data_IF_590337421701
#
_entry.id   IF_590337421701
#
_cell.length_a   1.000
_cell.length_b   1.000
_cell.length_c   1.000
_cell.angle_alpha   90.00
_cell.angle_beta   90.00
_cell.angle_gamma   90.00
#
_symmetry.space_group_name_H-M   'P 1'
#
loop_
_entity.id
_entity.type
_entity.pdbx_description
1 polymer ?
#
# COMPACT_ATOMS: atom_id res chain seq x y z
N UNK A 1 -11.31 14.37 28.44
CA UNK A 1 -11.66 13.81 27.06
C UNK A 1 -11.21 14.83 26.03
N UNK A 2 -9.68 14.82 25.64
CA UNK A 2 -9.22 15.48 24.84
C UNK A 2 -9.62 15.95 23.15
N UNK A 3 -9.65 16.43 22.64
CA UNK A 3 -10.29 16.73 21.51
C UNK A 3 -8.94 16.12 20.22
N UNK A 4 -7.98 15.64 20.56
CA UNK A 4 -7.61 14.77 20.11
C UNK A 4 -7.81 13.34 19.98
N UNK A 5 -7.69 12.74 20.98
CA UNK A 5 -8.33 11.26 21.30
C UNK A 5 -9.68 11.12 20.27
N UNK A 6 -10.51 12.02 20.35
CA UNK A 6 -11.81 12.23 19.73
C UNK A 6 -11.37 12.12 17.90
N UNK A 7 -10.65 12.96 17.61
CA UNK A 7 -10.23 12.90 16.19
C UNK A 7 -9.06 11.76 15.55
N UNK A 8 -8.19 11.15 16.67
CA UNK A 8 -7.66 9.39 16.58
C UNK A 8 -9.33 8.20 16.80
N UNK A 9 -10.29 8.80 17.32
CA UNK A 9 -11.21 7.44 17.25
C UNK A 9 -12.12 7.44 16.00
N UNK A 10 -11.83 8.79 15.38
CA UNK A 10 -13.21 8.98 13.90
C UNK A 10 -11.96 8.63 13.06
N UNK A 11 -10.96 8.66 13.01
CA UNK A 11 -9.92 8.25 11.76
C UNK A 11 -9.71 6.90 11.76
N UNK A 12 -9.78 6.16 12.95
CA UNK A 12 -9.60 4.59 13.56
C UNK A 12 -11.30 4.10 12.80
N UNK A 13 -12.31 4.93 12.80
CA UNK A 13 -13.74 4.02 12.64
C UNK A 13 -13.97 4.58 11.58
N UNK A 14 -14.02 5.22 10.73
CA UNK A 14 -14.43 5.51 9.30
C UNK A 14 -12.94 5.38 8.30
N UNK A 15 -11.50 5.42 8.70
CA UNK A 15 -11.07 5.72 8.09
C UNK A 15 -10.83 4.66 6.92
N UNK A 16 -11.28 3.13 6.74
CA UNK A 16 -11.50 2.78 5.57
C UNK A 16 -12.93 2.79 4.75
N UNK A 17 -14.05 3.43 5.07
CA UNK A 17 -14.91 3.99 4.60
C UNK A 17 -14.45 5.02 3.73
N UNK A 18 -13.75 6.41 4.35
CA UNK A 18 -12.86 7.41 3.57
C UNK A 18 -12.25 7.09 2.77
N UNK A 19 -11.48 6.01 2.94
CA UNK A 19 -10.29 5.62 1.72
C UNK A 19 -10.68 5.11 0.40
N UNK A 20 -12.05 4.11 0.44
CA UNK A 20 -12.94 3.46 -0.16
C UNK A 20 -13.88 4.35 -0.76
N UNK A 21 -14.33 5.49 -0.23
CA UNK A 21 -14.88 6.87 -1.48
C UNK A 21 -14.02 7.46 -2.03
N UNK A 22 -12.57 7.70 -1.49
CA UNK A 22 -11.57 8.45 -2.14
C UNK A 22 -10.95 7.86 -3.46
N UNK A 23 -10.79 6.60 -3.17
CA UNK A 23 -10.31 5.84 -4.22
C UNK A 23 -11.64 5.65 -5.56
N UNK A 24 -12.86 5.50 -4.72
CA UNK A 24 -14.22 5.30 -5.97
C UNK A 24 -14.66 6.96 -6.86
N UNK A 25 -13.93 7.77 -5.82
CA UNK A 25 -13.88 9.30 -6.33
C UNK A 25 -13.11 9.48 -7.67
N UNK A 26 -11.54 8.78 -7.13
CA UNK A 26 -10.72 8.84 -8.58
C UNK A 26 -10.85 7.91 -9.69
N UNK A 27 -11.88 6.64 -9.17
CA UNK A 27 -12.19 5.97 -10.64
C UNK A 27 -13.43 6.63 -11.41
N UNK A 28 -14.06 7.37 -10.97
CA UNK A 28 -15.01 7.75 -11.23
C UNK A 28 -14.58 9.77 -12.25
N UNK A 29 -13.37 10.10 -11.94
CA UNK A 29 -12.98 10.97 -12.66
C UNK A 29 -12.13 9.89 -14.44
N UNK A 30 -12.21 11.04 -15.21
CA UNK A 30 -12.00 10.13 -16.60
C UNK A 30 -10.20 9.99 -16.48
N UNK A 31 -9.80 9.03 -17.15
CA UNK A 31 -8.56 8.89 -17.40
C UNK A 31 -7.72 10.17 -18.27
N UNK A 32 -6.58 10.77 -18.08
CA UNK A 32 -6.00 11.48 -18.61
C UNK A 32 -5.72 11.15 -19.63
N UNK A 33 -5.97 11.81 -20.72
CA UNK A 33 -5.43 10.92 -22.13
C UNK A 33 -4.03 10.69 -21.98
N UNK A 34 -3.16 11.12 -21.63
CA UNK A 34 -1.48 10.41 -21.67
C UNK A 34 -1.22 9.19 -20.94
N UNK A 35 -2.63 8.68 -19.96
CA UNK A 35 -2.14 7.93 -19.02
C UNK A 35 -2.71 6.61 -19.45
N UNK A 36 -2.39 5.31 -19.02
CA UNK A 36 -2.94 3.94 -19.47
C UNK A 36 -3.52 3.95 -18.27
N UNK A 37 -4.83 3.04 -19.04
CA UNK A 37 -5.86 2.72 -18.27
C UNK A 37 -5.45 2.14 -16.52
N UNK A 38 -4.45 1.15 -16.87
CA UNK A 38 -3.31 0.52 -15.35
C UNK A 38 -2.68 1.72 -14.54
N UNK A 39 -2.33 2.88 -15.15
CA UNK A 39 -1.63 3.78 -14.31
C UNK A 39 -2.88 4.73 -13.28
N UNK A 40 -3.84 4.82 -13.92
CA UNK A 40 -4.94 5.58 -13.39
C UNK A 40 -5.74 4.77 -12.60
N UNK A 41 -6.04 3.10 -12.54
CA UNK A 41 -6.03 2.34 -11.46
C UNK A 41 -4.90 2.66 -10.43
N UNK A 42 -3.87 2.24 -10.68
CA UNK A 42 -2.88 2.23 -9.79
C UNK A 42 -3.05 3.89 -8.77
N UNK A 43 -3.02 4.41 -9.42
CA UNK A 43 -3.24 5.79 -8.86
C UNK A 43 -4.56 5.71 -7.77
N UNK A 44 -5.77 5.70 -8.28
CA UNK A 44 -6.65 5.18 -7.31
C UNK A 44 -6.19 4.22 -6.20
N UNK A 45 -5.63 3.13 -6.22
CA UNK A 45 -5.02 2.25 -5.16
C UNK A 45 -4.12 3.04 -4.33
N UNK A 46 -3.34 3.89 -4.53
CA UNK A 46 -2.40 5.09 -4.25
C UNK A 46 -2.78 5.67 -2.99
N UNK A 47 -4.19 6.44 -3.53
CA UNK A 47 -4.61 7.04 -2.65
C UNK A 47 -5.22 6.26 -1.71
N UNK A 48 -5.79 5.46 -1.90
CA UNK A 48 -6.51 4.35 -0.80
C UNK A 48 -5.34 3.84 -0.30
N UNK A 49 -4.21 3.31 0.03
CA UNK A 49 -3.40 3.48 0.42
C UNK A 49 -2.76 4.81 1.46
N UNK A 50 -2.71 5.68 1.12
CA UNK A 50 -1.96 7.13 2.13
C UNK A 50 -3.34 6.89 3.16
N UNK A 51 -4.32 6.91 2.39
CA UNK A 51 -5.57 7.19 3.60
C UNK A 51 -5.74 6.44 4.67
N UNK A 52 -5.57 4.80 4.19
CA UNK A 52 -6.06 4.08 5.10
C UNK A 52 -4.38 4.35 6.15
N UNK A 53 -3.15 4.65 5.74
CA UNK A 53 -2.11 4.13 6.93
C UNK A 53 -2.75 5.69 7.39
N UNK A 54 -2.60 7.11 6.55
CA UNK A 54 -2.74 8.24 8.03
C UNK A 54 -4.04 8.22 8.82
N UNK A 55 -4.91 7.50 8.55
CA UNK A 55 -5.99 7.14 9.48
C UNK A 55 -5.58 6.03 10.23
N UNK A 56 -4.95 5.24 10.39
CA UNK A 56 -4.94 4.21 10.95
C UNK A 56 -5.91 3.58 11.00
N UNK A 57 -6.85 3.40 10.12
CA UNK A 57 -8.24 2.24 10.31
C UNK A 57 -8.11 1.00 10.37
N UNK A 58 -7.04 0.50 9.90
CA UNK A 58 -6.93 -0.50 9.70
C UNK A 58 -5.42 -1.07 10.21
N UNK A 59 -4.88 -2.33 10.59
CA UNK A 59 -3.74 -2.47 11.36
C UNK A 59 -2.53 -2.45 9.88
N UNK A 60 -1.29 -2.26 9.89
CA UNK A 60 -0.41 -2.27 8.90
C UNK A 60 -0.35 -3.39 8.47
N UNK A 61 -0.72 -5.00 8.87
CA UNK A 61 -0.48 -6.09 7.41
C UNK A 61 -1.96 -6.36 7.07
N UNK A 62 -2.82 -5.83 7.74
CA UNK A 62 -4.18 -6.04 6.96
C UNK A 62 -4.36 -5.33 5.95
N UNK A 63 -3.92 -4.02 5.90
CA UNK A 63 -3.71 -3.27 4.91
C UNK A 63 -2.92 -3.40 3.72
N UNK A 64 -2.12 -3.83 4.23
CA UNK A 64 -1.04 -4.93 3.49
C UNK A 64 -1.41 -5.31 2.09
N UNK A 65 -2.71 -6.61 2.76
CA UNK A 65 -3.10 -7.66 2.09
C UNK A 65 -4.19 -6.84 1.50
N UNK A 66 -4.79 -5.88 1.51
CA UNK A 66 -6.16 -5.10 1.16
C UNK A 66 -5.28 -4.66 -0.11
N UNK A 67 -4.25 -3.78 0.05
CA UNK A 67 -3.60 -3.20 -0.67
C UNK A 67 -3.73 -4.62 -2.40
N UNK A 68 -2.40 -5.05 -1.79
CA UNK A 68 -2.11 -6.02 -2.79
C UNK A 68 -3.28 -6.55 -3.38
N UNK A 69 -4.52 -7.10 -2.58
CA UNK A 69 -5.70 -7.58 -3.13
C UNK A 69 -6.45 -6.58 -4.24
N UNK A 70 -6.21 -5.32 -4.06
CA UNK A 70 -6.93 -4.45 -5.47
C UNK A 70 -6.02 -4.33 -6.59
N UNK A 71 -4.64 -4.87 -5.90
CA UNK A 71 -3.83 -4.62 -6.94
C UNK A 71 -4.08 -5.82 -7.88
N UNK A 72 -3.98 -6.79 -7.67
CA UNK A 72 -4.68 -8.13 -8.11
C UNK A 72 -5.91 -8.33 -8.96
N UNK A 73 -6.79 -7.44 -8.22
CA UNK A 73 -8.05 -7.64 -8.97
C UNK A 73 -8.13 -6.16 -9.90
N UNK A 74 -8.25 -4.72 -9.50
CA UNK A 74 -8.18 -3.81 -10.11
C UNK A 74 -6.93 -3.72 -11.66
N UNK A 75 -5.87 -4.22 -11.60
CA UNK A 75 -5.25 -4.20 -12.58
C UNK A 75 -5.31 -5.82 -13.43
N UNK A 76 -5.89 -6.98 -13.03
CA UNK A 76 -5.91 -7.80 -13.49
C UNK A 76 -7.31 -7.68 -14.42
N UNK A 77 -8.12 -6.89 -14.33
CA UNK A 77 -9.62 -6.19 -15.24
C UNK A 77 -8.77 -5.19 -16.04
N UNK A 78 -7.63 -4.98 -15.79
CA UNK A 78 -7.42 -3.84 -17.10
C UNK A 78 -6.93 -4.23 -18.06
N UNK A 79 -7.03 -3.66 -19.42
CA UNK A 79 -6.76 -4.31 -21.15
C UNK A 79 -5.47 -4.42 -20.65
N UNK A 80 -5.08 -5.80 -21.19
CA UNK A 80 -3.64 -6.02 -21.13
C UNK A 80 -2.44 -5.58 -22.65
N UNK A 81 -1.85 -4.05 -22.50
CA UNK A 81 -1.47 -3.25 -22.89
C UNK A 81 -0.38 -4.43 -24.07
N UNK A 82 0.22 -5.32 -24.16
CA UNK A 82 0.70 -6.21 -25.26
C UNK A 82 -0.12 -7.19 -26.00
N UNK A 83 -1.53 -7.57 -25.52
CA UNK A 83 -2.60 -7.94 -26.35
C UNK A 83 -3.62 -7.39 -26.72
N UNK A 84 -4.31 -6.72 -27.54
CA UNK A 84 -5.40 -6.10 -27.50
C UNK A 84 -6.71 -7.29 -27.71
N UNK A 85 -7.77 -6.36 -26.37
CA UNK A 85 -8.55 -6.98 -26.51
C UNK A 85 -8.39 -8.71 -25.73
N UNK A 86 -7.39 -8.16 -24.79
CA UNK A 86 -7.72 -9.52 -23.66
C UNK A 86 -7.53 -8.58 -22.47
N UNK A 87 -8.16 -8.89 -21.04
CA UNK A 87 -7.48 -8.38 -19.89
C UNK A 87 -6.19 -9.02 -19.43
N UNK A 88 -5.52 -8.37 -18.33
CA UNK A 88 -4.31 -8.33 -17.67
C UNK A 88 -4.58 -9.46 -17.15
N UNK A 89 -5.24 -10.13 -16.45
CA UNK A 89 -5.17 -11.30 -15.84
C UNK A 89 -4.99 -11.28 -14.28
N UNK A 90 -6.06 -11.84 -12.98
CA UNK A 90 -5.02 -11.29 -11.90
C UNK A 90 -3.72 -12.53 -11.45
N UNK A 91 -3.44 -13.41 -11.97
CA UNK A 91 -2.44 -14.05 -11.58
C UNK A 91 -0.65 -12.75 -12.36
N UNK A 92 -1.17 -12.26 -13.54
CA UNK A 92 0.18 -11.23 -13.83
C UNK A 92 0.02 -10.10 -12.98
N UNK A 93 -1.42 -9.67 -12.60
CA UNK A 93 -1.16 -8.68 -11.88
C UNK A 93 -0.93 -8.62 -10.77
N UNK A 94 -1.09 -9.73 -9.51
CA UNK A 94 -0.89 -9.97 -8.60
C UNK A 94 0.79 -10.36 -8.80
N UNK A 95 1.76 -11.19 -9.86
CA UNK A 95 2.42 -10.89 -9.60
C UNK A 95 3.37 -9.42 -9.83
N UNK A 96 2.48 -8.42 -10.52
CA UNK A 96 2.90 -7.50 -10.42
C UNK A 96 3.14 -6.48 -9.11
N UNK A 97 2.20 -6.96 -8.84
CA UNK A 97 1.71 -6.36 -7.34
C UNK A 97 2.53 -6.93 -6.02
N UNK A 98 3.43 -7.66 -6.31
CA UNK A 98 4.16 -9.05 -5.29
C UNK A 98 5.53 -8.24 -5.94
N UNK A 99 6.01 -7.78 -6.98
CA UNK A 99 7.29 -7.03 -7.75
C UNK A 99 8.17 -6.45 -6.89
N UNK A 100 7.68 -5.58 -6.27
CA UNK A 100 7.79 -4.35 -5.43
C UNK A 100 8.66 -5.55 -4.05
N UNK A 101 8.42 -6.41 -3.48
CA UNK A 101 8.92 -7.30 -2.63
C UNK A 101 10.41 -7.93 -2.84
N UNK A 102 10.53 -8.14 -4.59
CA UNK A 102 11.51 -8.22 -5.11
C UNK A 102 12.82 -7.23 -5.00
N UNK A 103 12.69 -5.84 -4.76
CA UNK A 103 13.92 -5.45 -5.07
C UNK A 103 15.06 -5.16 -4.10
N UNK A 104 15.95 -4.99 -4.31
CA UNK A 104 17.27 -4.98 -4.17
C UNK A 104 16.94 -3.67 -2.57
N UNK A 105 16.31 -2.71 -2.95
CA UNK A 105 15.98 -1.69 -1.95
C UNK A 105 15.06 -2.09 -0.80
N UNK A 106 13.95 -2.76 -1.18
CA UNK A 106 13.21 -3.75 0.10
C UNK A 106 14.17 -4.54 0.66
N UNK A 107 15.40 -5.29 0.33
CA UNK A 107 16.13 -6.58 0.70
C UNK A 107 17.05 -5.46 1.56
N UNK A 108 17.36 -4.67 1.27
CA UNK A 108 18.41 -3.80 2.34
C UNK A 108 17.81 -2.73 3.37
N UNK A 109 15.84 -2.58 3.19
CA UNK A 109 15.12 -2.16 4.17
C UNK A 109 15.21 -3.53 5.34
N UNK A 110 14.73 -4.92 4.83
CA UNK A 110 14.77 -5.77 5.61
C UNK A 110 16.05 -6.63 6.62
N UNK A 111 16.62 -6.50 5.67
CA UNK A 111 18.06 -6.43 6.34
C UNK A 111 18.53 -5.67 7.52
N UNK A 112 18.55 -4.12 7.73
CA UNK A 112 18.39 -3.69 8.46
C UNK A 112 17.51 -3.10 9.81
N UNK A 113 16.29 -3.78 9.27
CA UNK A 113 15.21 -3.99 10.58
C UNK A 113 15.73 -5.46 11.60
N UNK A 114 16.27 -6.51 10.46
CA UNK A 114 16.29 -7.61 11.20
C UNK A 114 17.78 -7.21 12.01
N UNK A 115 18.80 -6.61 11.36
CA UNK A 115 19.81 -6.26 12.54
C UNK A 115 19.94 -5.08 13.46
N UNK A 116 18.68 -4.00 13.28
CA UNK A 116 18.48 -3.51 14.25
C UNK A 116 17.65 -4.15 15.46
N UNK A 117 17.12 -5.19 14.92
CA UNK A 117 16.33 -6.26 16.02
C UNK A 117 17.08 -7.15 16.87
N UNK A 118 18.44 -7.33 16.21
CA UNK A 118 19.74 -8.21 16.58
C UNK A 118 19.81 -7.58 17.93
N UNK A 119 20.87 -6.16 17.60
CA UNK A 119 21.26 -4.84 18.68
C UNK A 119 20.75 -4.59 19.29
N UNK A 120 19.58 -4.73 19.14
CA UNK A 120 17.86 -4.21 20.56
C UNK A 120 18.11 -5.43 21.82
N UNK A 121 18.14 -7.27 20.82
CA UNK A 121 18.19 -7.90 21.88
C UNK A 121 18.81 -8.61 22.26
N UNK A 122 20.13 -8.56 21.84
CA UNK A 122 21.58 -8.35 22.59
C UNK A 122 22.32 -7.22 23.32
N UNK A 123 21.34 -6.27 22.88
CA UNK A 123 21.99 -4.85 24.16
C UNK A 123 23.06 -4.14 23.18
N UNK A 124 23.24 -4.68 22.35
CA UNK A 124 24.58 -4.17 21.26
C UNK A 124 24.58 -3.04 21.52
N UNK A 125 23.26 -2.02 20.98
CA UNK A 125 23.20 -0.80 20.95
C UNK A 125 23.67 -0.09 22.32
N UNK A 126 23.66 -0.34 23.40
CA UNK A 126 23.67 0.06 24.84
C UNK A 126 25.19 0.19 25.28
N UNK A 127 25.86 -1.13 24.18
CA UNK A 127 27.41 -0.94 24.40
C UNK A 127 28.02 -0.37 23.71
N UNK A 128 27.67 -0.15 22.48
CA UNK A 128 28.32 1.04 21.54
C UNK A 128 28.32 2.33 22.01
N UNK A 129 26.90 2.73 22.11
CA UNK A 129 26.58 4.27 22.97
C UNK A 129 27.56 4.19 24.19
N UNK A 130 27.44 3.50 25.12
CA UNK A 130 28.45 3.96 26.15
C UNK A 130 30.24 4.17 25.82
N UNK A 131 30.85 3.48 24.76
CA UNK A 131 31.97 3.96 24.08
C UNK A 131 32.28 5.24 23.83
#
# INVERSE_FOLDING_TARGET
MDKSEKKESFGKKYGLILALIAMAIVYLFSTPVDLPTQGHRLIGILVFAVIIWMTEGVSYPVSAFVIVTFMAFALGMAPDPAKHGALLGTSKALQMGLSGFSTTAWALVAAAMFLSAGMMITGLDKRIALV
#
